data_IF_566481440525
#
_entry.id   IF_566481440525
#
_cell.length_a   1.000
_cell.length_b   1.000
_cell.length_c   1.000
_cell.angle_alpha   90.00
_cell.angle_beta   90.00
_cell.angle_gamma   90.00
#
_symmetry.space_group_name_H-M   'P 1'
#
loop_
_entity.id
_entity.type
_entity.pdbx_description
1 polymer ?
#
# COMPACT_ATOMS: atom_id res chain seq x y z
N UNK A 1 -16.24 2.30 6.14
CA UNK A 1 -15.35 1.46 5.23
C UNK A 1 -14.16 3.09 5.12
N UNK A 2 -12.95 2.59 5.39
CA UNK A 2 -11.58 3.50 5.07
C UNK A 2 -10.55 3.51 4.36
N UNK A 3 -9.85 3.59 3.52
CA UNK A 3 -8.74 3.12 2.93
C UNK A 3 -7.40 4.42 3.32
N UNK A 4 -6.52 3.61 3.05
CA UNK A 4 -5.31 4.41 3.78
C UNK A 4 -4.41 4.34 2.36
N UNK A 5 -3.87 5.69 2.00
CA UNK A 5 -3.54 5.89 0.47
C UNK A 5 -2.12 5.99 0.99
N UNK A 6 -0.85 5.53 1.23
CA UNK A 6 0.31 5.56 1.48
C UNK A 6 1.11 6.29 0.26
N UNK A 7 1.46 7.33 0.22
CA UNK A 7 2.47 8.39 -0.50
C UNK A 7 4.12 8.20 -0.26
N UNK A 8 4.53 7.32 -1.37
CA UNK A 8 5.67 6.87 -0.61
C UNK A 8 6.73 7.96 -1.50
N UNK A 9 6.60 8.69 -2.17
CA UNK A 9 7.01 10.01 -3.00
C UNK A 9 7.63 11.00 -2.05
N UNK A 10 9.07 11.66 -2.52
CA UNK A 10 9.39 12.59 -1.83
C UNK A 10 9.18 13.76 -1.92
N UNK A 11 7.74 13.82 -2.83
CA UNK A 11 7.05 14.81 -2.84
C UNK A 11 6.00 14.40 -2.80
N UNK A 12 5.41 15.51 -1.65
CA UNK A 12 3.73 15.66 -1.30
C UNK A 12 2.72 15.79 -2.36
N UNK A 13 2.82 16.46 -2.93
CA UNK A 13 2.34 17.00 -4.71
C UNK A 13 2.81 16.49 -5.38
N UNK A 14 3.73 15.32 -5.41
CA UNK A 14 3.81 14.89 -7.33
C UNK A 14 3.12 13.74 -8.00
N UNK A 15 3.71 13.44 -8.58
CA UNK A 15 3.24 12.77 -9.67
C UNK A 15 3.03 11.39 -8.96
N UNK A 16 3.21 10.56 -7.80
CA UNK A 16 2.42 9.35 -7.64
C UNK A 16 1.26 10.10 -6.55
N UNK A 17 1.14 10.88 -5.83
CA UNK A 17 0.37 11.45 -5.32
C UNK A 17 -1.19 12.10 -6.40
N UNK A 18 -0.67 12.15 -7.44
CA UNK A 18 -1.53 12.63 -8.29
C UNK A 18 -2.56 11.66 -8.76
N UNK A 19 -1.97 10.30 -8.94
CA UNK A 19 -2.15 8.91 -9.48
C UNK A 19 -3.16 8.43 -8.20
N UNK A 20 -2.50 8.62 -6.72
CA UNK A 20 -3.41 8.50 -5.32
C UNK A 20 -4.56 9.04 -5.31
N UNK A 21 -4.92 10.40 -5.83
CA UNK A 21 -5.74 10.82 -6.07
C UNK A 21 -6.68 10.54 -6.81
N UNK A 22 -6.26 9.94 -7.82
CA UNK A 22 -7.49 9.55 -9.08
C UNK A 22 -8.12 8.29 -8.56
N UNK A 23 -7.66 7.61 -7.63
CA UNK A 23 -8.02 6.65 -7.32
C UNK A 23 -8.53 7.29 -5.61
N UNK A 24 -8.55 8.20 -4.82
CA UNK A 24 -9.25 8.10 -3.92
C UNK A 24 -10.62 8.87 -4.11
N UNK A 25 -10.61 9.67 -5.65
CA UNK A 25 -12.02 10.19 -5.48
C UNK A 25 -12.80 9.32 -6.17
N UNK A 26 -12.52 7.98 -6.63
CA UNK A 26 -13.41 7.18 -6.90
C UNK A 26 -13.98 6.26 -5.65
N UNK A 27 -13.17 6.17 -5.03
CA UNK A 27 -13.73 5.39 -3.40
C UNK A 27 -15.01 6.77 -2.59
N UNK A 28 -14.26 8.02 -2.78
CA UNK A 28 -14.98 8.73 -2.08
C UNK A 28 -16.82 8.92 -2.67
N UNK A 29 -16.64 8.46 -4.22
CA UNK A 29 -17.87 8.41 -5.17
C UNK A 29 -18.66 7.48 -4.41
N UNK A 30 -18.35 6.40 -3.76
CA UNK A 30 -18.61 5.37 -3.28
C UNK A 30 -18.85 5.07 -1.85
N UNK A 31 -19.00 6.62 -1.07
CA UNK A 31 -18.83 6.78 0.23
C UNK A 31 -17.89 5.80 1.03
N UNK A 32 -16.70 5.73 0.36
CA UNK A 32 -15.76 5.01 1.53
C UNK A 32 -14.50 6.39 1.67
N UNK A 33 -14.20 6.54 3.03
CA UNK A 33 -13.41 6.98 3.45
C UNK A 33 -11.67 7.09 2.52
N UNK A 34 -11.31 7.82 2.54
CA UNK A 34 -10.24 7.90 1.77
C UNK A 34 -8.82 8.80 2.83
N UNK A 35 -7.88 8.27 3.63
CA UNK A 35 -6.89 9.32 3.67
C UNK A 35 -5.46 9.33 2.77
N UNK A 36 -4.77 10.39 2.17
CA UNK A 36 -3.52 9.92 1.87
C UNK A 36 -2.40 10.58 2.81
N UNK A 37 -1.32 9.46 3.27
CA UNK A 37 -0.58 9.45 4.24
C UNK A 37 0.73 10.07 3.56
N UNK A 38 1.04 11.07 3.27
CA UNK A 38 2.67 11.13 2.90
C UNK A 38 3.86 10.52 3.82
N UNK A 39 4.45 9.89 3.54
CA UNK A 39 5.92 9.27 4.61
C UNK A 39 6.23 10.21 4.82
N UNK A 40 6.77 11.15 3.92
CA UNK A 40 7.75 12.64 3.86
C UNK A 40 8.80 12.80 3.03
N UNK A 41 10.03 13.92 3.33
CA UNK A 41 10.81 13.42 2.62
C UNK A 41 12.32 13.82 3.61
N UNK A 42 12.22 13.25 4.73
CA UNK A 42 13.04 12.79 6.01
C UNK A 42 13.79 11.45 6.08
N UNK A 43 14.75 11.42 6.49
CA UNK A 43 15.24 9.84 6.09
C UNK A 43 14.62 9.09 6.57
N UNK A 44 14.64 7.75 6.40
CA UNK A 44 13.66 6.42 6.73
C UNK A 44 14.94 5.57 6.52
N UNK A 45 14.94 5.03 7.92
CA UNK A 45 16.01 3.97 8.18
C UNK A 45 15.24 3.08 7.76
N UNK A 46 15.80 1.67 6.87
CA UNK A 46 15.40 0.28 6.74
C UNK A 46 14.98 -0.54 8.16
N UNK A 47 14.48 -1.37 8.26
CA UNK A 47 14.42 -2.56 9.17
C UNK A 47 15.88 -3.18 9.57
N UNK A 48 16.25 -3.26 10.72
CA UNK A 48 17.31 -3.73 11.28
C UNK A 48 17.46 -4.88 11.71
N UNK A 49 15.97 -6.14 11.33
CA UNK A 49 15.57 -6.70 12.04
C UNK A 49 15.81 -7.23 13.39
N UNK A 50 15.64 -6.26 14.16
CA UNK A 50 16.09 -6.44 15.97
C UNK A 50 15.22 -7.28 16.59
N UNK A 51 14.16 -7.04 15.92
CA UNK A 51 12.49 -8.01 16.83
C UNK A 51 12.14 -7.06 17.54
N UNK A 52 12.68 -5.70 17.81
CA UNK A 52 11.63 -5.23 19.05
C UNK A 52 10.42 -4.77 18.70
N UNK A 53 9.81 -4.88 17.43
CA UNK A 53 7.90 -4.77 17.26
C UNK A 53 7.97 -6.20 17.75
N UNK A 54 8.55 -6.90 17.77
CA UNK A 54 7.55 -8.16 18.59
C UNK A 54 7.85 -8.69 19.81
N UNK A 55 8.72 -7.81 20.70
CA UNK A 55 8.81 -7.83 21.96
C UNK A 55 8.00 -6.68 22.92
N UNK A 56 7.78 -5.74 22.34
CA UNK A 56 6.99 -4.95 22.96
C UNK A 56 5.25 -5.20 22.52
N UNK A 57 4.27 -4.60 23.50
CA UNK A 57 2.77 -4.60 23.58
C UNK A 57 2.51 -4.08 22.35
N UNK A 58 2.87 -2.79 22.29
CA UNK A 58 2.14 -1.41 21.24
C UNK A 58 2.23 -2.16 20.42
N UNK A 59 2.65 -3.23 19.14
CA UNK A 59 2.92 -3.87 18.06
C UNK A 59 3.48 -2.48 16.75
N UNK A 60 5.01 -1.67 17.42
CA UNK A 60 4.95 -0.46 16.76
C UNK A 60 6.71 -1.09 16.73
N UNK A 61 7.13 -0.06 15.90
CA UNK A 61 8.89 -0.01 15.49
C UNK A 61 9.16 0.60 16.64
N UNK A 62 10.56 -0.19 17.33
CA UNK A 62 11.21 0.52 18.32
C UNK A 62 12.02 2.03 17.92
N UNK A 63 11.56 2.73 16.90
CA UNK A 63 12.27 3.94 16.12
C UNK A 63 10.81 4.89 16.32
N UNK A 64 10.88 6.17 16.60
CA UNK A 64 9.75 6.89 16.50
C UNK A 64 9.82 8.10 16.82
N UNK A 65 11.28 8.22 15.93
CA UNK A 65 11.55 9.41 14.73
C UNK A 65 11.18 9.73 13.96
N UNK A 66 10.31 9.16 12.92
CA UNK A 66 9.76 9.11 11.64
C UNK A 66 8.31 8.85 11.53
N UNK A 67 7.93 8.34 10.61
CA UNK A 67 6.66 8.59 10.15
C UNK A 67 5.91 7.14 10.25
N UNK A 68 6.98 6.25 10.40
CA UNK A 68 6.19 4.59 10.08
C UNK A 68 5.14 4.50 11.28
N UNK A 69 5.42 4.57 13.02
CA UNK A 69 4.36 4.83 14.30
C UNK A 69 3.09 5.35 13.73
N UNK A 70 2.94 6.39 13.29
CA UNK A 70 2.03 7.51 12.75
C UNK A 70 1.34 6.37 11.95
N UNK A 71 1.91 5.73 10.73
CA UNK A 71 0.59 4.94 10.20
C UNK A 71 -0.08 3.76 10.68
N UNK A 72 1.73 3.30 11.36
CA UNK A 72 0.60 2.32 12.21
C UNK A 72 -0.67 2.23 12.93
N UNK A 73 -0.73 3.38 13.62
CA UNK A 73 -1.57 3.85 14.44
C UNK A 73 -2.84 4.26 13.23
N UNK A 74 -2.69 4.57 12.44
CA UNK A 74 -3.87 5.22 11.03
C UNK A 74 -4.23 3.36 10.57
N UNK A 75 -3.08 2.43 10.38
CA UNK A 75 -3.37 1.26 9.91
C UNK A 75 -4.54 0.88 10.20
N UNK A 76 -4.96 0.38 11.84
CA UNK A 76 -5.98 0.13 12.45
C UNK A 76 -7.20 0.08 12.41
N UNK A 77 -7.06 1.54 11.47
CA UNK A 77 -8.61 1.97 11.37
C UNK A 77 -8.58 1.51 9.91
N UNK A 78 -8.15 1.29 9.35
CA UNK A 78 -8.20 1.06 7.91
C UNK A 78 -8.65 -0.20 7.41
N UNK A 79 -9.69 -0.07 6.55
CA UNK A 79 -10.25 -1.40 5.89
C UNK A 79 -9.55 -1.92 4.83
N UNK A 80 -8.91 -0.93 3.95
CA UNK A 80 -7.96 -1.69 2.29
C UNK A 80 -6.55 -0.63 2.47
N UNK A 81 -5.98 -0.90 1.77
CA UNK A 81 -4.67 0.29 1.49
C UNK A 81 -4.37 -0.18 0.15
N UNK A 82 -3.31 1.41 -0.51
CA UNK A 82 -2.88 1.50 -1.57
C UNK A 82 -1.49 2.03 -1.24
N UNK A 83 -0.18 1.59 -2.03
CA UNK A 83 0.87 2.15 -1.07
C UNK A 83 1.27 2.55 -3.09
N UNK A 84 1.72 3.56 -3.05
CA UNK A 84 2.25 4.86 -3.95
C UNK A 84 3.93 4.83 -4.27
N UNK A 85 4.29 4.70 -4.91
CA UNK A 85 5.87 4.72 -5.20
C UNK A 85 6.11 5.62 -6.62
N UNK A 86 6.83 6.47 -6.47
CA UNK A 86 8.10 6.91 -7.92
C UNK A 86 9.14 5.40 -8.01
N UNK A 87 9.42 5.20 -9.56
CA UNK A 87 10.56 4.56 -9.35
C UNK A 87 11.92 5.42 -9.61
N UNK A 88 12.87 4.85 -9.02
CA UNK A 88 13.77 4.97 -8.89
C UNK A 88 15.17 3.72 -9.31
N UNK A 89 15.92 4.06 -10.08
CA UNK A 89 16.56 2.97 -10.62
C UNK A 89 16.02 1.76 -11.21
N UNK A 90 15.33 1.74 -12.10
CA UNK A 90 14.22 0.56 -11.89
C UNK A 90 13.18 -0.29 -11.17
N UNK A 91 13.27 0.49 -9.86
CA UNK A 91 12.88 -0.55 -8.72
C UNK A 91 11.79 0.56 -8.01
N UNK A 92 10.93 0.48 -6.86
CA UNK A 92 10.35 1.11 -5.84
C UNK A 92 11.40 2.06 -5.20
N UNK A 93 10.93 2.89 -4.90
CA UNK A 93 11.76 4.14 -3.93
C UNK A 93 12.12 3.64 -2.64
N UNK A 94 13.55 3.87 -2.57
CA UNK A 94 14.16 3.78 -1.48
C UNK A 94 13.64 3.95 0.22
N UNK A 95 13.15 4.81 -0.06
CA UNK A 95 12.36 5.43 1.37
C UNK A 95 10.80 4.73 1.36
N UNK A 96 9.98 4.08 0.04
CA UNK A 96 8.96 3.56 0.36
C UNK A 96 9.10 2.19 0.89
N UNK A 97 10.30 1.71 0.57
CA UNK A 97 11.13 0.36 0.61
C UNK A 97 11.08 -0.11 2.47
N UNK A 98 12.44 1.26 2.34
CA UNK A 98 12.59 1.04 3.97
C UNK A 98 11.41 1.20 4.72
N UNK A 99 10.61 2.09 4.67
CA UNK A 99 8.92 2.76 5.19
C UNK A 99 8.21 0.74 5.35
N UNK A 100 7.84 0.61 4.04
CA UNK A 100 7.31 -0.85 4.66
C UNK A 100 7.66 -1.83 5.12
N UNK A 101 8.95 -2.39 4.90
CA UNK A 101 9.79 -3.15 5.61
C UNK A 101 9.66 -3.41 6.81
N UNK A 102 9.23 -2.14 7.44
CA UNK A 102 9.03 -1.94 9.30
C UNK A 102 7.46 -1.60 9.07
N UNK A 103 6.96 -0.89 8.27
CA UNK A 103 5.21 -0.65 8.15
C UNK A 103 4.86 -2.20 8.70
N UNK A 104 5.11 -3.64 7.52
CA UNK A 104 4.48 -4.80 7.72
C UNK A 104 4.98 -5.34 8.70
N UNK A 105 6.39 -5.83 9.21
CA UNK A 105 7.28 -6.01 10.01
C UNK A 105 6.62 -5.86 11.34
N UNK A 106 6.28 -4.73 11.75
CA UNK A 106 5.91 -4.15 12.49
C UNK A 106 4.24 -4.17 13.27
N UNK A 107 3.77 -4.18 11.94
CA UNK A 107 1.78 -4.06 12.26
C UNK A 107 1.35 -5.52 11.70
N UNK A 108 0.39 -5.58 12.54
CA UNK A 108 -0.45 -7.00 13.01
C UNK A 108 -2.20 -7.12 11.83
N UNK A 109 -1.76 -5.76 11.51
CA UNK A 109 -3.34 -5.34 10.86
C UNK A 109 -3.95 -5.16 9.80
N UNK A 110 -2.94 -6.40 8.89
CA UNK A 110 -3.15 -6.23 7.68
C UNK A 110 -3.96 -7.12 6.96
N UNK A 111 -4.05 -8.23 7.51
CA UNK A 111 -4.30 -9.87 7.19
C UNK A 111 -5.63 -9.76 6.77
N UNK A 112 -6.35 -10.15 5.46
CA UNK A 112 -7.59 -10.08 4.54
C UNK A 112 -7.96 -8.37 4.44
N UNK A 113 -7.53 -7.59 4.52
CA UNK A 113 -7.58 -6.62 4.08
C UNK A 113 -7.19 -5.92 2.94
N UNK A 114 -7.82 -5.65 1.99
CA UNK A 114 -7.34 -5.90 0.06
C UNK A 114 -5.97 -4.65 0.17
N UNK A 115 -5.46 -4.85 -0.73
CA UNK A 115 -4.49 -3.98 -0.93
C UNK A 115 -3.85 -3.93 -2.67
N UNK A 116 -3.36 -2.30 -2.61
CA UNK A 116 -3.28 -2.64 -4.16
C UNK A 116 -1.42 -1.36 -4.16
N UNK A 117 -1.20 -1.93 -4.75
CA UNK A 117 0.31 -1.18 -5.05
C UNK A 117 -0.05 0.35 -6.52
N UNK A 118 0.35 1.49 -6.52
CA UNK A 118 0.52 2.36 -7.44
C UNK A 118 2.22 2.43 -8.01
N UNK A 119 2.25 2.65 -9.06
CA UNK A 119 3.53 2.95 -9.54
C UNK A 119 3.80 3.73 -10.70
N UNK A 120 4.89 5.43 -10.18
CA UNK A 120 4.90 6.11 -11.19
C UNK A 120 6.14 6.39 -11.43
N UNK A 121 6.46 6.35 -12.75
CA UNK A 121 7.46 6.12 -13.89
C UNK A 121 7.50 7.44 -14.83
N UNK A 122 8.68 7.89 -15.15
CA UNK A 122 8.36 8.59 -16.71
C UNK A 122 8.93 7.82 -17.79
N UNK A 123 9.18 6.65 -17.97
CA UNK A 123 9.67 5.95 -19.35
C UNK A 123 9.50 4.51 -19.08
N UNK A 124 10.05 4.00 -17.87
CA UNK A 124 10.37 2.59 -17.83
C UNK A 124 10.33 2.09 -16.13
N UNK A 125 10.54 1.27 -15.54
CA UNK A 125 11.06 0.16 -14.40
C UNK A 125 10.13 -0.34 -13.52
N UNK A 126 8.36 0.34 -14.11
CA UNK A 126 7.43 0.26 -13.55
C UNK A 126 6.91 -1.37 -12.81
N UNK A 127 7.36 -2.51 -14.15
CA UNK A 127 6.95 -3.63 -13.23
C UNK A 127 7.78 -3.99 -12.29
N UNK A 128 9.22 -3.93 -12.39
CA UNK A 128 10.04 -4.43 -11.44
C UNK A 128 9.54 -4.07 -10.08
N UNK A 129 9.48 -2.33 -9.97
CA UNK A 129 8.78 -1.99 -8.72
C UNK A 129 7.70 -2.00 -8.60
N UNK A 130 6.35 -2.37 -9.61
CA UNK A 130 4.82 -2.78 -9.27
C UNK A 130 5.28 -4.48 -8.52
N UNK A 131 5.84 -5.49 -9.10
CA UNK A 131 6.63 -6.74 -8.64
C UNK A 131 6.91 -6.59 -6.82
N UNK A 132 7.49 -5.71 -6.92
CA UNK A 132 8.28 -5.46 -5.90
C UNK A 132 7.54 -5.53 -4.69
N UNK A 133 6.46 -4.02 -5.05
CA UNK A 133 5.51 -4.00 -4.12
C UNK A 133 4.21 -5.03 -3.90
N UNK A 134 4.15 -5.76 -5.17
CA UNK A 134 2.94 -6.96 -4.52
C UNK A 134 3.50 -7.73 -4.00
N UNK A 135 4.52 -8.06 -3.09
CA UNK A 135 5.14 -8.87 -2.22
C UNK A 135 4.78 -8.73 -1.05
N UNK A 136 4.77 -7.35 -0.49
CA UNK A 136 4.04 -7.16 0.84
C UNK A 136 2.51 -7.83 0.98
N UNK A 137 1.62 -7.90 0.19
CA UNK A 137 0.51 -8.36 0.12
C UNK A 137 0.60 -9.63 0.16
N UNK A 138 1.05 -10.64 -0.98
CA UNK A 138 1.16 -11.62 -0.57
C UNK A 138 1.78 -12.42 0.16
N UNK A 139 3.13 -11.84 1.33
CA UNK A 139 3.38 -12.63 2.23
C UNK A 139 2.56 -11.98 3.80
N UNK A 140 1.57 -10.78 3.72
CA UNK A 140 1.06 -10.35 4.51
C UNK A 140 -0.37 -11.03 4.17
N UNK A 141 -0.59 -11.98 3.73
CA UNK A 141 -2.04 -12.73 3.38
C UNK A 141 -3.43 -11.67 2.98
N UNK A 142 -3.15 -10.38 2.48
CA UNK A 142 -3.78 -9.14 1.57
C UNK A 142 -4.54 -10.04 0.09
N UNK A 143 -5.92 -10.00 -0.08
CA UNK A 143 -6.23 -9.87 -1.21
C UNK A 143 -5.85 -8.70 -2.22
N UNK A 144 -4.95 -8.97 -3.20
CA UNK A 144 -4.20 -8.22 -4.26
C UNK A 144 -5.94 -7.40 -5.13
N UNK A 145 -5.94 -6.30 -5.01
CA UNK A 145 -6.96 -5.22 -6.05
C UNK A 145 -6.31 -4.80 -7.52
N UNK A 146 -6.56 -5.45 -8.23
CA UNK A 146 -6.07 -5.56 -9.55
C UNK A 146 -6.99 -4.23 -10.22
N UNK A 147 -6.61 -4.35 -11.20
CA UNK A 147 -7.21 -2.72 -12.11
C UNK A 147 -7.30 -3.13 -13.57
N UNK A 148 -7.96 -2.75 -14.46
CA UNK A 148 -8.09 -2.98 -15.73
C UNK A 148 -6.70 -3.29 -17.24
N UNK A 149 -5.68 -3.11 -15.83
CA UNK A 149 -4.37 -3.17 -15.99
C UNK A 149 -2.86 -3.48 -15.29
N UNK A 150 -2.26 -3.27 -15.16
CA UNK A 150 -1.02 -3.12 -14.06
C UNK A 150 -0.87 -1.62 -13.67
N UNK A 151 -1.48 -1.27 -12.38
CA UNK A 151 -1.35 -0.05 -11.63
C UNK A 151 -0.42 1.28 -12.02
N UNK A 152 -0.26 1.23 -13.31
CA UNK A 152 1.46 2.18 -13.49
C UNK A 152 0.62 3.69 -14.20
N UNK A 153 1.11 4.81 -14.10
CA UNK A 153 1.03 5.86 -14.89
C UNK A 153 2.37 6.37 -15.26
N UNK A 154 2.25 7.24 -15.99
CA UNK A 154 3.46 7.63 -16.78
C UNK A 154 3.29 9.67 -16.78
N UNK A 155 4.70 10.00 -16.04
CA UNK A 155 5.23 11.47 -16.28
C UNK A 155 6.35 11.72 -15.66
N UNK A 156 6.55 13.26 -16.15
CA UNK A 156 7.79 13.99 -15.48
C UNK A 156 6.95 14.76 -14.41
N UNK A 157 5.92 15.45 -14.88
CA UNK A 157 5.28 16.60 -13.44
C UNK A 157 4.01 15.85 -13.56
N UNK A 158 3.16 16.32 -12.27
CA UNK A 158 1.99 15.85 -12.24
C UNK A 158 0.42 16.03 -13.40
N UNK A 159 1.47 17.27 -14.55
CA UNK A 159 0.28 17.47 -15.61
C UNK A 159 0.68 16.57 -16.59
N UNK A 160 2.27 16.13 -16.75
CA UNK A 160 1.88 14.99 -17.59
C UNK A 160 1.58 13.57 -17.12
N UNK A 161 1.46 13.40 -15.84
CA UNK A 161 0.72 11.96 -15.42
C UNK A 161 -0.81 11.95 -15.97
N UNK A 162 -1.78 13.31 -15.41
CA UNK A 162 -2.91 13.63 -16.13
C UNK A 162 -3.21 13.59 -17.79
N UNK A 163 -2.09 13.55 -18.61
CA UNK A 163 -2.37 13.31 -20.04
C UNK A 163 -2.19 11.90 -20.37
N UNK A 164 -1.66 10.96 -19.27
CA UNK A 164 -1.35 9.67 -19.61
C UNK A 164 -2.61 8.82 -19.38
N UNK A 165 -3.60 8.99 -20.32
CA UNK A 165 -5.14 8.42 -20.49
C UNK A 165 -5.60 7.40 -19.93
N UNK A 166 -4.28 6.46 -20.43
CA UNK A 166 -4.60 4.75 -20.10
C UNK A 166 -4.43 4.67 -18.49
N UNK A 167 -2.96 5.57 -17.86
CA UNK A 167 -2.32 5.22 -16.77
C UNK A 167 -3.52 5.83 -15.84
N UNK A 168 -4.35 6.58 -16.12
CA UNK A 168 -5.62 7.71 -15.37
C UNK A 168 -6.72 6.64 -15.32
N UNK A 169 -7.36 6.31 -15.87
CA UNK A 169 -8.25 4.98 -16.51
C UNK A 169 -8.19 4.15 -15.75
N UNK A 170 -6.90 3.49 -15.53
CA UNK A 170 -5.56 2.17 -14.44
C UNK A 170 -6.54 2.45 -13.34
N UNK A 171 -6.08 4.11 -12.91
CA UNK A 171 -6.20 4.46 -11.31
C UNK A 171 -8.00 4.41 -10.95
N UNK A 172 -8.64 4.88 -12.12
CA UNK A 172 -10.39 5.18 -11.93
C UNK A 172 -10.87 3.55 -11.74
N UNK A 173 -10.50 2.78 -12.40
CA UNK A 173 -10.60 1.58 -12.17
C UNK A 173 -10.41 0.73 -11.21
N UNK A 174 -9.23 1.07 -10.61
CA UNK A 174 -8.46 0.46 -9.55
C UNK A 174 -9.44 0.93 -7.99
N UNK A 175 -9.93 2.31 -8.23
CA UNK A 175 -10.60 2.95 -7.00
C UNK A 175 -12.21 2.11 -6.73
N UNK A 176 -12.25 2.43 -8.30
CA UNK A 176 -13.98 1.33 -8.33
C UNK A 176 -13.69 -0.49 -7.75
N UNK A 177 -12.70 -0.64 -8.59
CA UNK A 177 -12.90 -2.66 -8.26
C UNK A 177 -12.28 -2.44 -6.73
N UNK A 178 -11.67 -1.85 -5.82
CA UNK A 178 -11.28 -1.45 -4.65
C UNK A 178 -12.45 -1.63 -3.66
N UNK A 179 -13.34 -0.49 -4.28
CA UNK A 179 -14.94 -0.12 -3.72
C UNK A 179 -15.37 -1.07 -3.51
N UNK A 180 -15.62 -1.15 -4.53
CA UNK A 180 -16.36 -3.39 -4.80
C UNK A 180 -16.11 -4.24 -4.18
N UNK A 181 -14.61 -4.58 -4.25
CA UNK A 181 -14.51 -5.61 -3.28
C UNK A 181 -14.69 -5.58 -1.87
N UNK A 182 -14.11 -4.43 -1.53
CA UNK A 182 -14.28 -3.72 0.53
C UNK A 182 -15.95 -4.22 0.54
N UNK A 183 -16.93 -3.38 -0.38
CA UNK A 183 -18.46 -4.02 0.05
C UNK A 183 -18.63 -5.38 -0.31
N UNK A 184 -17.80 -6.15 -1.17
CA UNK A 184 -18.27 -7.49 -1.26
C UNK A 184 -17.89 -8.63 -0.30
N UNK A 185 -16.85 -8.08 0.82
CA UNK A 185 -15.94 -8.39 2.07
C UNK A 185 -17.25 -7.68 3.17
N UNK A 186 -17.55 -6.25 2.80
CA UNK A 186 -18.48 -6.40 4.13
C UNK A 186 -20.00 -6.86 4.35
N UNK A 187 -20.46 -6.97 2.70
CA UNK A 187 -21.33 -7.97 2.45
C UNK A 187 -21.53 -9.07 3.07
N UNK A 188 -20.09 -10.26 2.69
CA UNK A 188 -20.02 -11.54 3.37
C UNK A 188 -20.19 -11.81 4.77
N UNK A 189 -19.23 -10.84 5.12
CA UNK A 189 -19.26 -10.68 7.28
C UNK A 189 -21.04 -10.50 7.80
N UNK A 190 -21.51 -9.52 6.63
CA UNK A 190 -23.19 -9.35 7.26
C UNK A 190 -23.98 -10.71 7.12
N UNK A 191 -23.33 -11.48 5.91
CA UNK A 191 -24.11 -12.70 5.64
C UNK A 191 -23.20 -13.94 6.48
N UNK A 192 -22.63 -14.05 7.40
CA UNK A 192 -22.29 -14.52 8.05
C UNK A 192 -20.78 -15.80 7.55
N UNK A 193 -20.06 -15.08 6.48
CA UNK A 193 -18.98 -15.47 5.87
C UNK A 193 -17.98 -15.46 6.88
N UNK A 194 -17.28 -16.50 7.24
CA UNK A 194 -16.24 -15.90 8.66
C UNK A 194 -14.86 -16.27 7.85
N UNK A 195 -13.86 -15.81 8.76
CA UNK A 195 -12.48 -15.72 7.69
C UNK A 195 -12.13 -17.53 8.14
N UNK A 196 -11.32 -17.84 6.94
CA UNK A 196 -10.37 -19.03 6.93
C UNK A 196 -10.04 -19.72 8.79
N UNK A 197 -10.01 -20.79 8.83
CA UNK A 197 -9.41 -21.15 9.95
C UNK A 197 -7.77 -21.23 10.15
N UNK A 198 -6.78 -20.35 10.84
CA UNK A 198 -5.32 -20.30 10.83
C UNK A 198 -4.37 -21.89 10.66
N UNK A 199 -3.88 -22.26 10.04
CA UNK A 199 -3.38 -23.49 10.01
C UNK A 199 -1.88 -22.96 11.06
N UNK A 200 -1.55 -23.87 11.92
CA UNK A 200 -0.32 -23.69 12.31
C UNK A 200 0.64 -23.38 11.65
N UNK A 201 1.79 -22.39 11.59
CA UNK A 201 3.06 -22.23 10.69
C UNK A 201 4.16 -23.29 10.93
N UNK A 202 4.33 -23.82 10.07
CA UNK A 202 5.13 -24.77 9.89
C UNK A 202 6.39 -24.40 9.30
N UNK A 203 7.20 -23.53 10.30
CA UNK A 203 8.44 -23.13 10.04
C UNK A 203 9.49 -24.04 9.45
N UNK A 204 9.87 -23.69 8.79
CA UNK A 204 11.41 -24.62 7.73
C UNK A 204 12.19 -23.77 7.57
N UNK A 205 13.50 -23.64 8.37
CA UNK A 205 14.69 -23.33 8.17
C UNK A 205 15.47 -23.92 7.03
N UNK A 206 16.24 -24.00 5.92
CA UNK A 206 17.07 -24.43 5.08
C UNK A 206 18.49 -24.77 5.84
N UNK A 207 18.84 -24.24 6.99
CA UNK A 207 20.21 -24.57 7.94
C UNK A 207 19.37 -25.65 8.91
N UNK A 208 19.40 -26.62 8.60
CA UNK A 208 19.41 -27.99 10.09
C UNK A 208 20.30 -27.74 10.59
#
# INVERSE_FOLDING_TARGET
MKVLLINGSPKAKGCTYTALCEVAKELEKENIETEIFHIGNKPIRGCMACGGCSRNEAGKCVFDDDTVNIALEKAKEADGFIFGSPVHYAAASGQITSFLDRFFYAGDSFQYKPGAAIVSCRRGGSTAAFDQLNKYFTISNMPIVSSQYWNMVHGNTPEEVKQDLEGMQTMRVLGKNMAWLLKSINAGKEAGVVLPEKEPRAWTNFIR
#
